data_IF_475961836296
#
_entry.id   IF_475961836296
#
_cell.length_a   1.000
_cell.length_b   1.000
_cell.length_c   1.000
_cell.angle_alpha   90.00
_cell.angle_beta   90.00
_cell.angle_gamma   90.00
#
_symmetry.space_group_name_H-M   'P 1'
#
loop_
_entity.id
_entity.type
_entity.pdbx_description
1 polymer ?
#
# COMPACT_ATOMS: atom_id res chain seq x y z
N UNK A 1 -7.65 13.18 -44.97
CA UNK A 1 -7.01 14.47 -44.15
C UNK A 1 -7.47 15.69 -44.70
N UNK A 2 -8.36 16.31 -43.56
CA UNK A 2 -8.94 17.21 -43.19
C UNK A 2 -7.69 18.35 -42.33
N UNK A 3 -6.77 19.12 -42.51
CA UNK A 3 -5.92 19.48 -41.83
C UNK A 3 -7.06 21.11 -41.21
N UNK A 4 -7.20 20.27 -39.72
CA UNK A 4 -7.79 21.16 -38.27
C UNK A 4 -6.62 22.06 -38.51
N UNK A 5 -6.18 23.36 -38.72
CA UNK A 5 -5.58 24.00 -37.75
C UNK A 5 -5.99 24.10 -36.50
N UNK A 6 -5.93 23.34 -35.53
CA UNK A 6 -5.70 23.34 -34.04
C UNK A 6 -4.95 24.87 -33.91
N UNK A 7 -5.23 25.72 -32.92
CA UNK A 7 -4.89 26.21 -32.38
C UNK A 7 -4.01 25.31 -30.78
N UNK A 8 -3.33 25.24 -30.74
CA UNK A 8 -2.54 24.80 -29.98
C UNK A 8 -2.95 25.09 -28.24
N UNK A 9 -4.32 23.91 -28.04
CA UNK A 9 -4.30 24.24 -26.52
C UNK A 9 -3.09 23.63 -25.33
N UNK A 10 -2.64 24.63 -24.97
CA UNK A 10 -1.38 24.25 -23.74
C UNK A 10 -2.05 23.22 -22.29
N UNK A 11 -1.59 22.71 -22.43
CA UNK A 11 -1.98 21.82 -20.63
C UNK A 11 -0.79 21.90 -19.68
N UNK A 12 -1.00 22.26 -18.64
CA UNK A 12 -0.26 22.55 -17.55
C UNK A 12 -0.54 21.50 -16.44
N UNK A 13 0.27 21.13 -15.96
CA UNK A 13 0.20 19.55 -14.92
C UNK A 13 0.92 20.27 -13.70
N UNK A 14 0.11 20.40 -12.99
CA UNK A 14 1.09 20.97 -11.41
C UNK A 14 0.75 19.76 -10.48
N UNK A 15 1.74 18.82 -9.90
CA UNK A 15 1.41 17.67 -9.06
C UNK A 15 1.67 18.62 -7.82
N UNK A 16 0.62 18.02 -6.72
CA UNK A 16 0.92 18.49 -5.50
C UNK A 16 0.99 17.42 -4.44
N UNK A 17 0.45 16.05 -5.39
CA UNK A 17 0.51 14.77 -4.07
C UNK A 17 0.90 14.11 -4.83
N UNK A 18 1.57 12.30 -4.07
CA UNK A 18 1.13 10.97 -5.07
C UNK A 18 0.77 10.28 -3.64
N UNK A 19 -0.06 9.27 -3.65
CA UNK A 19 -0.33 7.79 -3.27
C UNK A 19 0.22 6.72 -4.07
N UNK A 20 1.40 6.21 -4.32
CA UNK A 20 1.44 5.62 -5.41
C UNK A 20 1.40 6.47 -6.86
N UNK A 21 0.10 5.42 -8.15
CA UNK A 21 0.33 5.96 -9.23
C UNK A 21 -1.26 7.20 -8.95
N UNK A 22 -1.81 6.99 -7.73
CA UNK A 22 -3.01 8.43 -7.85
C UNK A 22 -2.54 9.08 -7.68
N UNK A 23 -2.54 10.38 -7.79
CA UNK A 23 -2.02 11.91 -7.86
C UNK A 23 -3.20 12.67 -7.83
N UNK A 24 -3.03 13.91 -6.89
CA UNK A 24 -3.38 15.27 -6.75
C UNK A 24 -2.36 15.91 -7.28
N UNK A 25 -3.36 17.12 -8.79
CA UNK A 25 -2.44 17.45 -10.10
C UNK A 25 -3.85 18.87 -10.32
N UNK A 26 -3.28 19.86 -9.92
CA UNK A 26 -3.69 20.64 -11.13
C UNK A 26 -3.75 20.83 -12.15
N UNK A 27 -4.69 20.41 -13.66
CA UNK A 27 -4.39 20.40 -14.72
C UNK A 27 -4.81 21.90 -15.30
N UNK A 28 -4.51 23.12 -15.71
CA UNK A 28 -4.65 24.06 -16.49
C UNK A 28 -4.75 23.71 -18.23
N UNK A 29 -5.90 24.44 -18.62
CA UNK A 29 -6.11 24.36 -20.23
C UNK A 29 -6.70 25.42 -20.14
N UNK A 30 -6.02 26.51 -20.82
CA UNK A 30 -6.92 27.79 -20.90
C UNK A 30 -6.97 28.20 -19.81
N UNK A 31 -8.14 28.97 -19.65
CA UNK A 31 -8.44 29.48 -18.51
C UNK A 31 -9.40 28.72 -17.23
N UNK A 32 -9.16 27.60 -17.83
CA UNK A 32 -9.65 26.61 -16.85
C UNK A 32 -8.88 25.44 -15.87
N UNK A 33 -9.00 25.30 -14.65
CA UNK A 33 -8.52 24.37 -14.06
C UNK A 33 -9.04 23.65 -12.99
N UNK A 34 -8.61 22.13 -12.89
CA UNK A 34 -8.83 21.04 -12.82
C UNK A 34 -8.25 20.44 -11.64
N UNK A 35 -8.76 19.84 -10.19
CA UNK A 35 -7.93 18.75 -9.24
C UNK A 35 -8.27 17.72 -9.43
N UNK A 36 -7.39 16.71 -9.56
CA UNK A 36 -7.58 15.39 -9.66
C UNK A 36 -7.58 14.71 -8.63
N UNK A 37 -8.31 13.84 -8.30
CA UNK A 37 -8.81 12.80 -9.54
C UNK A 37 -10.12 14.03 -9.38
N UNK A 38 -10.63 13.79 -10.93
CA UNK A 38 -11.83 14.69 -11.49
C UNK A 38 -12.84 13.68 -12.18
N UNK A 39 -14.14 14.56 -12.10
CA UNK A 39 -15.62 14.01 -12.93
C UNK A 39 -15.81 14.87 -13.63
N UNK A 40 -15.40 14.89 -15.12
CA UNK A 40 -16.50 15.59 -16.10
C UNK A 40 -17.57 15.54 -16.53
N UNK A 41 -18.34 16.48 -15.81
CA UNK A 41 -19.87 16.15 -16.35
C UNK A 41 -20.27 16.56 -18.40
N UNK A 42 -20.58 15.42 -18.92
CA UNK A 42 -21.53 15.65 -19.96
C UNK A 42 -22.36 16.88 -20.20
N UNK A 43 -23.13 17.49 -19.06
CA UNK A 43 -24.02 18.33 -19.50
C UNK A 43 -23.62 19.84 -19.29
N UNK A 44 -22.34 20.03 -19.07
CA UNK A 44 -21.76 21.12 -19.08
C UNK A 44 -20.51 21.36 -19.95
N UNK A 45 -20.17 22.72 -20.67
CA UNK A 45 -19.01 22.50 -21.27
C UNK A 45 -18.02 22.44 -20.57
N UNK A 46 -17.64 20.89 -21.00
CA UNK A 46 -16.54 20.07 -20.04
C UNK A 46 -15.08 20.32 -20.67
N UNK A 47 -13.77 20.04 -20.37
CA UNK A 47 -12.54 19.71 -20.78
C UNK A 47 -12.77 18.85 -21.80
N UNK A 48 -13.72 18.06 -22.17
CA UNK A 48 -14.31 16.97 -22.98
C UNK A 48 -14.26 17.38 -24.39
N UNK A 49 -14.81 18.90 -24.53
CA UNK A 49 -14.85 19.39 -25.83
C UNK A 49 -13.46 19.96 -26.57
N UNK A 50 -12.13 19.77 -25.71
CA UNK A 50 -11.01 20.06 -25.97
C UNK A 50 -9.72 18.89 -26.31
N UNK A 51 -10.18 17.68 -25.57
CA UNK A 51 -10.14 16.44 -26.12
C UNK A 51 -10.48 15.54 -27.19
N UNK A 52 -9.00 15.37 -27.96
CA UNK A 52 -9.52 14.65 -29.44
C UNK A 52 -10.19 13.59 -29.01
N UNK A 53 -11.10 12.82 -28.96
CA UNK A 53 -12.34 11.95 -28.70
C UNK A 53 -12.09 10.94 -30.11
N UNK A 54 -11.34 11.14 -31.11
CA UNK A 54 -11.37 10.74 -32.60
C UNK A 54 -10.82 9.28 -32.31
N UNK A 55 -10.74 8.74 -30.75
CA UNK A 55 -9.93 7.77 -30.78
C UNK A 55 -10.82 6.00 -30.33
N UNK A 56 -10.75 5.02 -31.74
CA UNK A 56 -11.05 3.60 -31.69
C UNK A 56 -10.85 3.30 -30.14
N UNK A 57 -11.91 2.64 -29.24
CA UNK A 57 -12.28 2.15 -28.19
C UNK A 57 -11.04 1.40 -27.90
N UNK A 58 -10.39 1.49 -26.86
CA UNK A 58 -9.40 0.48 -26.01
C UNK A 58 -9.74 -1.00 -26.05
N UNK A 59 -11.01 -1.36 -25.95
CA UNK A 59 -11.36 -2.18 -26.02
C UNK A 59 -11.41 -3.29 -27.25
N UNK A 60 -11.45 -2.55 -28.66
CA UNK A 60 -11.03 -3.00 -30.12
C UNK A 60 -9.79 -3.80 -29.90
N UNK A 61 -8.47 -3.13 -29.24
CA UNK A 61 -7.23 -4.24 -28.69
C UNK A 61 -7.92 -5.82 -28.42
N UNK A 62 -8.33 -5.89 -27.63
CA UNK A 62 -8.63 -7.02 -26.83
C UNK A 62 -9.30 -7.77 -28.11
N UNK A 63 -9.70 -7.03 -29.23
CA UNK A 63 -10.71 -8.16 -30.40
C UNK A 63 -9.85 -8.03 -31.89
N UNK A 64 -9.22 -7.47 -32.05
CA UNK A 64 -8.28 -7.08 -33.33
C UNK A 64 -7.31 -5.61 -33.24
N UNK A 65 -6.20 -6.04 -32.66
CA UNK A 65 -5.09 -5.79 -32.59
C UNK A 65 -4.22 -4.96 -33.79
N UNK A 66 -4.60 -5.84 -34.78
CA UNK A 66 -3.91 -5.18 -36.03
C UNK A 66 -4.78 -3.69 -36.40
N UNK A 67 -5.82 -4.22 -36.12
CA UNK A 67 -6.99 -2.85 -36.67
C UNK A 67 -7.14 -1.83 -35.57
N UNK A 68 -7.06 -1.95 -35.03
CA UNK A 68 -6.75 -0.96 -32.97
C UNK A 68 -5.17 -0.16 -33.60
N UNK A 69 -3.95 -0.96 -34.17
CA UNK A 69 -3.03 0.16 -34.30
C UNK A 69 -2.75 0.62 -35.34
N UNK A 70 -3.98 0.55 -36.06
CA UNK A 70 -4.00 1.05 -37.53
C UNK A 70 -4.87 1.92 -37.89
N UNK A 71 -6.08 2.15 -36.87
CA UNK A 71 -6.68 3.28 -36.23
C UNK A 71 -6.67 4.42 -35.22
N UNK A 72 -6.05 3.73 -34.35
CA UNK A 72 -5.32 4.36 -33.43
C UNK A 72 -4.34 5.61 -33.32
N UNK A 73 -4.69 6.64 -32.89
CA UNK A 73 -4.09 8.21 -32.23
C UNK A 73 -4.29 8.48 -31.24
N UNK A 74 -2.27 8.73 -30.39
CA UNK A 74 -2.20 9.42 -29.29
C UNK A 74 -2.78 10.81 -29.29
N UNK A 75 -3.09 11.59 -28.26
CA UNK A 75 -3.75 12.30 -27.80
C UNK A 75 -1.83 13.35 -27.60
N UNK A 76 -1.91 14.35 -28.01
CA UNK A 76 -0.74 14.96 -27.89
C UNK A 76 -0.68 15.65 -26.18
N UNK A 77 -1.71 15.90 -25.18
CA UNK A 77 -1.58 16.36 -23.92
C UNK A 77 -2.17 15.60 -23.06
N UNK A 78 -2.84 14.50 -23.51
CA UNK A 78 -3.62 13.29 -22.72
C UNK A 78 -3.34 11.96 -23.01
N UNK A 79 -3.93 11.30 -22.04
CA UNK A 79 -3.50 9.83 -22.64
C UNK A 79 -4.93 9.19 -22.31
N UNK A 80 -5.79 8.72 -23.03
CA UNK A 80 -7.51 8.75 -23.27
C UNK A 80 -7.21 6.98 -23.21
N UNK A 81 -8.41 6.73 -22.73
CA UNK A 81 -8.84 5.08 -22.72
C UNK A 81 -10.16 4.96 -22.59
N UNK A 82 -11.06 5.16 -23.62
CA UNK A 82 -12.43 4.30 -24.22
C UNK A 82 -12.66 3.30 -24.61
N UNK A 83 -14.26 3.11 -24.46
CA UNK A 83 -14.78 1.36 -24.65
C UNK A 83 -14.28 0.58 -23.73
N UNK A 84 -13.67 0.94 -21.52
CA UNK A 84 -13.42 -0.21 -21.08
C UNK A 84 -14.51 -0.61 -20.34
N UNK A 85 -15.27 -0.49 -20.61
CA UNK A 85 -16.82 -1.26 -19.99
C UNK A 85 -16.84 -1.92 -20.94
N UNK A 86 -16.07 -2.64 -21.80
CA UNK A 86 -16.84 -3.85 -22.00
C UNK A 86 -15.86 -4.90 -21.76
N UNK A 87 -14.81 -4.59 -21.24
CA UNK A 87 -13.41 -5.59 -20.84
C UNK A 87 -13.71 -6.41 -19.60
N UNK A 88 -13.29 -7.47 -19.30
CA UNK A 88 -13.39 -7.97 -18.23
C UNK A 88 -12.61 -7.91 -17.12
N UNK A 89 -12.45 -7.46 -15.94
CA UNK A 89 -11.67 -7.29 -14.51
C UNK A 89 -10.30 -7.10 -14.89
N UNK A 90 -9.54 -8.32 -15.45
CA UNK A 90 -8.39 -8.60 -15.24
C UNK A 90 -7.82 -7.91 -16.78
N UNK A 91 -8.42 -7.97 -17.84
CA UNK A 91 -8.21 -6.96 -18.89
C UNK A 91 -8.21 -5.85 -18.68
N UNK A 92 -9.43 -5.02 -18.09
CA UNK A 92 -8.88 -3.82 -17.54
C UNK A 92 -8.12 -3.37 -16.89
N UNK A 93 -7.63 -3.92 -15.75
CA UNK A 93 -6.28 -4.42 -15.11
C UNK A 93 -5.44 -3.82 -15.93
N UNK A 94 -5.29 -4.64 -17.21
CA UNK A 94 -3.45 -4.76 -18.12
C UNK A 94 -3.77 -3.90 -18.85
N UNK A 95 -4.83 -3.38 -19.12
CA UNK A 95 -4.96 -1.86 -20.12
C UNK A 95 -4.90 -0.55 -19.41
N UNK A 96 -5.02 -0.75 -17.90
CA UNK A 96 -4.96 0.26 -17.47
C UNK A 96 -3.63 0.88 -16.39
N UNK A 97 -2.71 -0.20 -16.60
CA UNK A 97 -1.58 -0.27 -16.48
C UNK A 97 -0.93 -0.25 -18.21
N UNK A 98 -1.19 -0.42 -18.86
CA UNK A 98 -0.60 -0.29 -20.31
C UNK A 98 -0.45 0.98 -20.86
N UNK A 99 -1.79 2.13 -20.28
CA UNK A 99 -2.12 3.34 -20.68
C UNK A 99 -1.69 4.06 -19.82
N UNK A 100 -1.44 3.87 -18.31
CA UNK A 100 -0.42 4.69 -17.25
C UNK A 100 1.07 4.77 -17.72
N UNK A 101 1.43 3.52 -18.24
CA UNK A 101 2.74 3.71 -18.25
C UNK A 101 3.41 4.65 -19.83
N UNK A 102 2.36 4.56 -20.62
CA UNK A 102 2.93 5.51 -21.55
C UNK A 102 3.51 6.86 -21.28
N UNK A 103 3.02 7.33 -20.11
CA UNK A 103 3.71 8.43 -19.55
C UNK A 103 2.97 8.99 -18.05
N UNK A 104 4.82 8.93 -17.07
CA UNK A 104 4.25 9.11 -15.93
C UNK A 104 3.45 10.38 -15.65
N UNK A 105 3.58 11.70 -16.24
CA UNK A 105 3.60 13.60 -16.34
C UNK A 105 2.15 13.78 -17.03
N UNK A 106 1.50 13.06 -18.37
CA UNK A 106 0.13 13.14 -19.44
C UNK A 106 -0.82 12.98 -17.85
N UNK A 107 -2.20 13.49 -18.09
CA UNK A 107 -3.21 13.17 -17.37
C UNK A 107 -4.31 12.37 -18.00
N UNK A 108 -3.96 11.26 -17.31
CA UNK A 108 -4.73 9.74 -17.93
C UNK A 108 -6.33 9.97 -17.50
N UNK A 109 -7.14 9.96 -18.91
CA UNK A 109 -8.83 10.04 -18.77
C UNK A 109 -9.23 8.75 -19.20
N UNK A 110 -10.31 8.62 -18.52
CA UNK A 110 -11.01 7.52 -19.02
C UNK A 110 -12.26 7.51 -18.96
N UNK A 111 -12.91 7.42 -20.01
CA UNK A 111 -14.98 7.42 -20.20
C UNK A 111 -15.49 6.28 -20.23
N UNK A 112 -16.94 6.34 -19.79
CA UNK A 112 -17.39 5.46 -19.94
C UNK A 112 -17.85 4.26 -19.04
N UNK A 113 -17.13 4.36 -17.59
CA UNK A 113 -16.43 3.25 -16.74
C UNK A 113 -17.06 3.51 -15.08
N UNK A 114 -16.79 4.93 -15.03
CA UNK A 114 -16.68 5.17 -13.32
C UNK A 114 -17.89 5.37 -13.15
N UNK A 115 -17.83 5.06 -11.64
CA UNK A 115 -19.15 4.75 -10.88
C UNK A 115 -18.45 5.05 -9.49
N UNK A 116 -19.31 5.49 -8.41
CA UNK A 116 -19.09 5.51 -6.83
C UNK A 116 -18.59 4.56 -6.87
N UNK A 117 -18.45 3.49 -7.28
CA UNK A 117 -18.37 2.19 -6.23
C UNK A 117 -16.57 1.49 -6.71
N UNK A 118 -16.37 1.78 -8.34
CA UNK A 118 -14.70 1.87 -9.03
C UNK A 118 -13.72 2.50 -8.86
N UNK A 119 -14.49 4.28 -8.38
CA UNK A 119 -13.68 5.26 -9.27
C UNK A 119 -12.27 5.40 -8.31
N UNK A 120 -12.44 4.79 -6.72
CA UNK A 120 -10.94 4.35 -5.97
C UNK A 120 -9.89 3.85 -6.64
N UNK A 121 -10.71 2.30 -6.94
CA UNK A 121 -9.98 1.15 -8.36
C UNK A 121 -9.27 1.97 -9.67
N UNK A 122 -9.70 2.98 -9.52
CA UNK A 122 -9.41 3.79 -11.18
C UNK A 122 -8.31 4.28 -10.84
N UNK A 123 -8.58 5.33 -9.83
CA UNK A 123 -7.63 5.99 -9.20
C UNK A 123 -6.26 5.74 -9.21
N UNK A 124 -6.55 4.49 -8.38
CA UNK A 124 -5.19 3.59 -7.95
C UNK A 124 -4.26 3.04 -8.93
N UNK A 125 -4.79 2.51 -10.07
CA UNK A 125 -4.09 2.47 -11.07
C UNK A 125 -3.80 3.91 -12.01
N UNK A 126 -3.77 4.57 -11.85
CA UNK A 126 -3.49 5.89 -11.71
C UNK A 126 -3.99 6.98 -12.87
N UNK A 127 -5.54 6.63 -12.54
CA UNK A 127 -6.63 7.60 -13.66
C UNK A 127 -6.57 8.73 -13.21
N UNK A 128 -6.56 10.03 -13.75
CA UNK A 128 -6.53 11.24 -13.31
C UNK A 128 -8.12 11.89 -13.52
N UNK A 129 -8.58 11.31 -14.48
CA UNK A 129 -9.73 12.16 -14.62
C UNK A 129 -10.94 11.02 -15.14
N UNK A 130 -12.08 11.16 -15.18
CA UNK A 130 -13.35 10.44 -15.23
C UNK A 130 -14.49 11.42 -15.70
N UNK A 131 -15.41 10.68 -16.73
CA UNK A 131 -16.57 11.02 -17.23
C UNK A 131 -17.90 10.75 -16.27
N UNK A 132 -18.73 11.85 -15.99
CA UNK A 132 -20.40 11.08 -15.58
C UNK A 132 -21.44 10.20 -16.80
N UNK A 133 -20.37 9.87 -17.78
CA UNK A 133 -21.09 9.01 -18.83
C UNK A 133 -22.00 7.59 -18.38
N UNK A 134 -21.40 6.89 -17.47
CA UNK A 134 -21.49 5.68 -16.97
C UNK A 134 -22.85 5.71 -15.90
N UNK A 135 -22.58 7.10 -15.03
CA UNK A 135 -23.80 7.02 -13.92
C UNK A 135 -24.76 7.54 -14.68
N UNK A 136 -24.61 8.57 -15.65
CA UNK A 136 -25.76 8.78 -16.70
C UNK A 136 -26.72 7.94 -16.63
N UNK A 137 -25.76 6.91 -17.63
CA UNK A 137 -26.60 5.32 -18.68
C UNK A 137 -27.69 4.69 -17.59
N UNK A 138 -26.82 4.74 -16.43
CA UNK A 138 -27.31 3.62 -15.21
C UNK A 138 -28.49 4.67 -14.54
N UNK A 139 -28.82 6.14 -14.56
CA UNK A 139 -29.89 6.70 -14.74
C UNK A 139 -31.04 6.15 -15.45
N UNK A 140 -30.95 6.08 -16.45
CA UNK A 140 -31.87 5.66 -17.77
C UNK A 140 -32.08 4.62 -17.27
N UNK A 141 -31.47 3.22 -17.26
CA UNK A 141 -31.62 2.12 -16.56
C UNK A 141 -32.03 2.25 -14.98
N UNK A 142 -32.44 3.33 -14.31
CA UNK A 142 -33.55 3.67 -13.62
C UNK A 142 -32.39 2.66 -12.16
N UNK A 143 -31.27 2.90 -11.83
CA UNK A 143 -30.33 2.76 -11.34
C UNK A 143 -30.06 3.59 -10.09
N UNK A 144 -29.90 3.28 -8.85
CA UNK A 144 -29.70 4.62 -7.74
C UNK A 144 -28.33 4.22 -7.53
N UNK A 145 -27.40 4.87 -7.16
CA UNK A 145 -25.81 4.30 -6.96
C UNK A 145 -25.56 4.67 -5.80
N UNK A 146 -24.89 4.36 -5.36
CA UNK A 146 -23.93 4.24 -3.68
C UNK A 146 -22.28 3.90 -3.70
N UNK A 147 -21.61 4.20 -3.04
CA UNK A 147 -20.08 3.92 -3.17
C UNK A 147 -19.89 2.55 -2.61
N UNK A 148 -21.03 1.52 -2.42
CA UNK A 148 -20.88 0.35 -2.29
C UNK A 148 -22.21 -0.59 -3.04
N UNK A 149 -22.47 -0.22 -3.86
CA UNK A 149 -23.51 -1.05 -4.55
C UNK A 149 -24.69 0.08 -5.41
N UNK A 150 -25.63 -0.90 -6.44
CA UNK A 150 -26.61 0.01 -7.30
C UNK A 150 -27.77 -0.60 -6.82
N UNK A 151 -28.89 0.18 -6.66
CA UNK A 151 -30.50 -0.04 -6.28
C UNK A 151 -31.32 0.28 -7.66
N UNK A 152 -31.90 -0.76 -8.22
CA UNK A 152 -33.46 -0.17 -8.58
C UNK A 152 -34.20 0.83 -7.69
N UNK A 153 -34.11 1.64 -8.51
CA UNK A 153 -34.80 2.76 -7.69
C UNK A 153 -36.30 2.41 -7.62
N UNK A 154 -37.14 1.46 -8.11
CA UNK A 154 -37.68 1.49 -7.57
C UNK A 154 -38.55 0.47 -6.98
N UNK A 155 -37.07 -0.09 -6.18
CA UNK A 155 -37.34 -1.51 -5.33
C UNK A 155 -37.11 -0.50 -3.60
N UNK A 156 -36.43 0.63 -3.86
CA UNK A 156 -35.60 1.19 -2.64
C UNK A 156 -37.24 1.69 -1.67
N UNK A 157 -37.20 1.46 -0.56
CA UNK A 157 -38.33 2.12 0.06
C UNK A 157 -37.84 3.76 1.27
N UNK A 158 -36.66 4.10 1.07
CA UNK A 158 -36.32 4.79 1.06
C UNK A 158 -35.09 5.24 0.42
N UNK A 159 -34.30 6.97 0.56
CA UNK A 159 -33.27 7.21 -0.19
C UNK A 159 -32.43 7.11 0.82
N UNK A 160 -31.23 6.48 0.81
CA UNK A 160 -30.18 6.41 2.18
C UNK A 160 -29.16 7.66 1.96
N UNK A 161 -29.47 8.90 1.28
CA UNK A 161 -28.71 9.83 0.92
C UNK A 161 -29.05 11.16 2.01
N UNK A 162 -27.98 11.93 2.11
CA UNK A 162 -28.13 13.44 2.10
C UNK A 162 -27.67 14.48 0.88
N UNK A 163 -27.73 14.01 -0.68
CA UNK A 163 -27.60 14.81 -1.32
C UNK A 163 -28.64 15.71 -1.65
N UNK A 164 -28.34 17.35 -2.23
CA UNK A 164 -29.26 17.73 -2.91
C UNK A 164 -30.28 17.27 -3.60
N UNK A 165 -29.90 16.53 -4.42
CA UNK A 165 -31.10 15.51 -5.52
C UNK A 165 -32.23 14.67 -3.99
N UNK A 166 -31.54 14.21 -3.45
CA UNK A 166 -32.14 13.33 -2.38
C UNK A 166 -33.20 14.35 -1.56
N UNK A 167 -32.60 15.13 -1.24
CA UNK A 167 -32.96 16.49 -0.34
C UNK A 167 -34.71 16.76 -1.05
N UNK A 168 -34.46 17.37 -2.20
CA UNK A 168 -35.69 18.15 -2.94
C UNK A 168 -36.73 17.04 -3.28
N UNK A 169 -36.74 15.85 -3.01
CA UNK A 169 -37.62 14.82 -3.70
C UNK A 169 -38.22 14.56 -2.60
N UNK A 170 -37.11 14.02 -1.50
CA UNK A 170 -37.92 13.39 -0.10
C UNK A 170 -38.41 11.71 -0.14
N UNK A 171 -39.60 11.87 0.50
CA UNK A 171 -40.61 10.69 0.38
C UNK A 171 -41.22 10.32 -0.83
N UNK A 172 -41.19 11.81 -1.78
CA UNK A 172 -42.17 11.57 -2.55
C UNK A 172 -41.19 11.31 -3.93
N UNK A 173 -40.29 10.21 -4.21
CA UNK A 173 -39.33 9.85 -4.89
C UNK A 173 -40.00 8.53 -5.63
N UNK A 174 -41.07 7.71 -4.98
CA UNK A 174 -41.87 6.79 -5.71
C UNK A 174 -42.96 7.40 -6.77
N UNK A 175 -43.43 8.74 -6.47
CA UNK A 175 -44.33 9.28 -7.46
C UNK A 175 -43.66 10.19 -8.57
N UNK A 176 -42.59 10.19 -8.78
CA UNK A 176 -42.19 10.79 -9.70
C UNK A 176 -42.42 10.45 -11.20
N UNK A 177 -42.81 10.91 -12.33
CA UNK A 177 -42.95 10.49 -13.85
C UNK A 177 -41.43 9.69 -14.01
N UNK A 178 -41.49 9.27 -15.41
CA UNK A 178 -40.16 8.13 -15.61
C UNK A 178 -39.16 9.35 -16.08
N UNK A 179 -39.52 10.78 -16.52
CA UNK A 179 -38.81 11.33 -16.75
C UNK A 179 -38.29 11.95 -15.56
N UNK A 180 -38.54 12.89 -14.72
CA UNK A 180 -38.22 13.07 -13.77
C UNK A 180 -37.98 12.52 -12.49
N UNK A 181 -37.63 10.84 -12.88
CA UNK A 181 -37.30 10.02 -11.84
C UNK A 181 -35.74 10.17 -12.56
N UNK A 182 -35.80 10.22 -13.79
CA UNK A 182 -34.75 10.14 -14.48
C UNK A 182 -33.70 11.00 -14.43
N UNK A 183 -34.17 12.63 -14.03
CA UNK A 183 -33.28 13.80 -14.41
C UNK A 183 -33.17 14.02 -12.64
N UNK A 184 -33.63 13.02 -11.64
CA UNK A 184 -33.36 13.21 -10.23
C UNK A 184 -32.30 11.85 -10.05
N UNK A 185 -32.21 10.72 -10.70
CA UNK A 185 -30.91 10.00 -10.27
C UNK A 185 -29.12 10.58 -11.48
N UNK A 186 -29.67 10.97 -12.42
CA UNK A 186 -28.84 11.54 -13.22
C UNK A 186 -27.83 12.45 -12.02
N UNK A 187 -29.03 13.27 -11.41
CA UNK A 187 -28.20 14.67 -10.77
C UNK A 187 -27.52 13.83 -9.30
N UNK A 188 -28.20 12.50 -8.83
CA UNK A 188 -27.97 12.22 -7.59
C UNK A 188 -26.23 10.95 -7.86
N UNK A 189 -26.66 10.54 -9.11
CA UNK A 189 -25.42 9.34 -9.16
C UNK A 189 -24.25 10.47 -9.53
N UNK A 190 -23.98 11.47 -10.35
CA UNK A 190 -23.37 12.58 -10.80
C UNK A 190 -22.41 12.88 -9.57
N UNK A 191 -23.70 13.46 -8.56
CA UNK A 191 -23.10 14.48 -7.40
C UNK A 191 -22.50 13.09 -5.86
N UNK A 192 -23.00 11.76 -6.67
CA UNK A 192 -22.03 10.97 -5.50
C UNK A 192 -20.96 10.21 -6.18
N UNK A 193 -20.32 10.40 -7.73
CA UNK A 193 -19.34 10.26 -8.48
C UNK A 193 -18.34 10.98 -7.94
N UNK A 194 -18.98 12.51 -8.34
CA UNK A 194 -18.27 13.99 -7.41
C UNK A 194 -17.63 14.14 -6.29
N UNK A 195 -18.48 13.17 -5.51
CA UNK A 195 -18.11 13.00 -3.95
C UNK A 195 -17.15 12.12 -3.44
N UNK A 196 -17.36 11.12 -4.17
CA UNK A 196 -16.50 10.03 -3.93
C UNK A 196 -14.85 10.32 -4.65
N UNK A 197 -14.94 11.47 -5.80
CA UNK A 197 -13.67 12.07 -6.48
C UNK A 197 -12.84 13.05 -5.47
N UNK A 198 -14.08 13.67 -4.35
CA UNK A 198 -13.34 15.19 -3.50
C UNK A 198 -12.95 13.79 -2.44
N UNK A 199 -13.51 12.91 -1.52
CA UNK A 199 -13.12 11.79 -0.63
C UNK A 199 -11.53 11.29 -1.33
N UNK A 200 -11.56 10.79 -2.12
CA UNK A 200 -10.01 10.62 -2.75
C UNK A 200 -9.35 11.39 -2.71
N UNK A 201 -9.49 12.83 -3.08
CA UNK A 201 -8.20 13.48 -2.54
C UNK A 201 -7.72 13.67 -1.09
N UNK A 202 -8.62 13.54 -0.22
CA UNK A 202 -8.26 13.93 1.21
C UNK A 202 -7.61 12.42 1.84
N UNK A 203 -8.26 11.12 0.82
CA UNK A 203 -7.23 10.00 1.26
C UNK A 203 -6.05 10.13 0.66
N UNK A 204 -5.69 11.04 -0.29
CA UNK A 204 -4.96 10.55 -0.76
C UNK A 204 -3.34 11.55 -0.18
N UNK A 205 -4.20 12.73 0.41
CA UNK A 205 -3.17 13.52 1.07
C UNK A 205 -3.08 12.83 2.68
N UNK A 206 -4.23 11.68 3.27
CA UNK A 206 -3.54 11.45 4.08
C UNK A 206 -2.93 10.05 3.72
N UNK A 207 -2.56 9.69 2.83
CA UNK A 207 -1.74 8.43 2.21
C UNK A 207 -2.36 7.30 2.74
N UNK A 208 -3.19 7.20 3.08
CA UNK A 208 -4.17 5.75 3.61
C UNK A 208 -4.95 5.54 2.39
N UNK A 209 -4.62 5.30 1.27
CA UNK A 209 -5.21 4.97 -0.35
C UNK A 209 -5.29 3.49 -0.18
N UNK A 210 -4.02 2.80 -0.15
CA UNK A 210 -4.04 1.60 -0.26
C UNK A 210 -5.52 0.52 1.03
N UNK A 211 -5.66 1.05 2.18
CA UNK A 211 -6.29 0.64 2.88
C UNK A 211 -8.12 1.06 2.68
N UNK A 212 -8.13 2.11 1.98
CA UNK A 212 -9.21 2.24 1.19
C UNK A 212 -9.30 1.61 0.20
N UNK A 213 -8.56 1.42 -0.48
CA UNK A 213 -8.66 0.38 -2.10
C UNK A 213 -9.15 -1.35 -1.30
N UNK A 214 -8.34 -2.03 -0.15
CA UNK A 214 -8.84 -3.36 0.24
C UNK A 214 -10.09 -2.78 0.76
N UNK A 215 -10.42 -2.06 1.70
CA UNK A 215 -11.91 -2.07 2.20
C UNK A 215 -13.03 -2.29 0.84
N UNK A 216 -12.69 -0.67 -0.01
CA UNK A 216 -13.30 -1.20 -1.00
C UNK A 216 -13.70 -2.32 -2.24
N UNK A 217 -12.40 -3.18 -2.17
CA UNK A 217 -12.40 -4.42 -3.15
C UNK A 217 -13.41 -5.53 -2.87
N UNK A 218 -14.30 -5.45 -0.94
CA UNK A 218 -14.56 -6.32 -1.07
C UNK A 218 -15.85 -6.23 -0.92
N UNK A 219 -16.96 -4.85 -1.59
CA UNK A 219 -17.85 -4.72 -1.79
C UNK A 219 -18.17 -5.31 -3.54
N UNK A 220 -17.31 -5.84 -4.46
CA UNK A 220 -18.03 -6.55 -5.52
C UNK A 220 -16.74 -7.19 -6.12
N UNK A 221 -17.34 -8.57 -6.41
CA UNK A 221 -15.82 -9.50 -7.19
C UNK A 221 -15.26 -9.03 -7.91
N UNK A 222 -15.72 -8.23 -8.83
CA UNK A 222 -14.76 -7.52 -9.98
C UNK A 222 -13.82 -7.08 -9.66
N UNK A 223 -14.19 -5.86 -8.45
CA UNK A 223 -13.26 -4.91 -7.79
C UNK A 223 -11.95 -6.28 -6.81
N UNK A 224 -12.37 -6.77 -6.01
CA UNK A 224 -11.95 -7.81 -5.70
C UNK A 224 -10.76 -8.58 -6.59
N UNK A 225 -11.40 -9.16 -8.10
CA UNK A 225 -10.40 -9.64 -9.23
C UNK A 225 -9.06 -8.34 -9.20
N UNK A 226 -9.72 -7.57 -9.36
CA UNK A 226 -9.27 -5.85 -10.03
C UNK A 226 -7.67 -6.05 -9.02
N UNK A 227 -7.68 -5.94 -7.67
CA UNK A 227 -6.76 -6.16 -6.91
C UNK A 227 -5.99 -6.48 -6.92
N UNK A 228 -6.65 -8.01 -6.69
CA UNK A 228 -5.76 -9.23 -7.03
C UNK A 228 -4.61 -9.53 -7.97
N UNK A 229 -5.58 -8.96 -9.44
CA UNK A 229 -4.38 -8.83 -10.50
C UNK A 229 -2.99 -7.54 -10.40
N UNK A 230 -3.87 -6.38 -9.74
CA UNK A 230 -2.86 -5.40 -9.65
C UNK A 230 -1.71 -6.01 -8.55
N UNK A 231 -2.07 -6.81 -7.31
CA UNK A 231 -0.78 -7.69 -6.52
C UNK A 231 -0.63 -8.98 -7.31
N UNK A 232 -0.18 -8.91 -8.58
CA UNK A 232 0.78 -9.63 -9.07
C UNK A 232 1.62 -9.12 -10.16
N UNK A 233 1.85 -7.67 -9.95
CA UNK A 233 2.38 -7.00 -10.77
C UNK A 233 3.35 -6.02 -10.11
N UNK A 234 4.86 -6.09 -10.48
CA UNK A 234 5.77 -5.01 -10.56
C UNK A 234 5.30 -3.67 -10.64
N UNK A 235 4.21 -3.29 -10.95
CA UNK A 235 3.75 -2.21 -11.47
C UNK A 235 3.78 -0.77 -10.51
N UNK A 236 3.49 -1.38 -9.34
CA UNK A 236 3.04 -0.70 -8.06
C UNK A 236 4.19 -0.22 -7.41
N UNK A 237 5.43 -1.00 -7.78
CA UNK A 237 6.59 -0.77 -6.93
C UNK A 237 7.38 0.31 -7.54
N UNK A 238 7.46 0.72 -8.79
CA UNK A 238 7.79 1.88 -9.33
C UNK A 238 7.50 3.41 -8.62
N UNK A 239 6.02 3.32 -8.56
CA UNK A 239 6.04 4.82 -8.37
C UNK A 239 5.49 4.57 -6.75
N UNK A 240 5.93 3.55 -5.40
CA UNK A 240 5.87 3.47 -4.16
C UNK A 240 6.42 4.58 -3.46
N UNK A 241 6.15 5.32 -2.72
CA UNK A 241 6.94 5.96 -1.72
C UNK A 241 7.27 5.32 -1.08
N UNK A 242 8.95 5.22 -0.67
CA UNK A 242 9.52 5.04 0.03
C UNK A 242 9.49 4.85 1.77
N UNK A 243 8.63 6.23 1.90
CA UNK A 243 8.33 6.31 3.24
C UNK A 243 7.59 7.60 3.32
N UNK A 244 6.06 6.68 4.04
CA UNK A 244 4.61 7.36 4.33
C UNK A 244 4.64 7.83 5.94
N UNK A 245 4.08 9.22 6.18
CA UNK A 245 3.70 9.39 8.02
C UNK A 245 2.56 8.88 8.00
N UNK A 246 1.46 8.09 7.27
CA UNK A 246 0.46 7.71 7.64
C UNK A 246 0.86 6.48 8.35
N UNK A 247 -0.30 5.47 9.10
CA UNK A 247 0.04 4.67 9.69
C UNK A 247 -0.46 3.08 8.47
N UNK A 248 0.41 2.14 8.27
CA UNK A 248 -0.17 1.50 7.06
C UNK A 248 -0.74 -0.12 7.94
N UNK A 249 -2.32 -0.22 7.73
CA UNK A 249 -3.11 -0.60 8.90
C UNK A 249 -3.03 -2.21 7.71
N UNK A 250 -2.46 -3.00 8.59
CA UNK A 250 -2.34 -4.37 7.28
C UNK A 250 -3.51 -5.78 8.02
N UNK A 251 -4.64 -4.92 7.62
CA UNK A 251 -6.03 -5.77 8.61
C UNK A 251 -6.36 -7.25 7.64
N UNK A 252 -6.05 -6.89 6.42
CA UNK A 252 -6.54 -7.99 5.37
C UNK A 252 -4.88 -9.00 4.77
N UNK A 253 -5.35 -10.13 4.24
CA UNK A 253 -3.97 -11.35 3.73
C UNK A 253 -4.07 -10.27 1.86
N UNK A 254 -5.22 -9.53 1.59
CA UNK A 254 -4.24 -8.60 0.40
C UNK A 254 -3.12 -7.50 0.99
N UNK A 255 -3.34 -7.52 2.27
CA UNK A 255 -2.01 -6.56 2.78
C UNK A 255 -0.74 -7.03 2.65
N UNK A 256 -0.30 -8.71 2.28
CA UNK A 256 0.58 -9.00 2.66
C UNK A 256 1.42 -8.94 1.13
N UNK A 257 0.53 -8.84 0.41
CA UNK A 257 0.73 -8.65 -1.28
C UNK A 257 1.41 -7.15 -1.60
N UNK A 258 0.97 -5.96 -0.52
CA UNK A 258 1.36 -4.64 -0.81
C UNK A 258 2.91 -4.31 -1.01
N UNK A 259 3.38 -3.71 -1.74
CA UNK A 259 4.83 -2.90 -1.76
C UNK A 259 5.09 -2.17 -0.52
N UNK A 260 4.62 -2.07 0.15
CA UNK A 260 4.99 -1.99 1.71
C UNK A 260 5.51 -3.00 2.22
N UNK A 261 5.23 -4.16 1.91
CA UNK A 261 5.19 -5.57 2.93
C UNK A 261 7.12 -6.21 2.18
N UNK A 262 6.09 -6.30 0.56
CA UNK A 262 7.01 -6.98 -0.48
C UNK A 262 8.36 -6.32 -0.14
N UNK A 263 8.46 -4.90 -0.52
CA UNK A 263 9.86 -4.14 -0.79
C UNK A 263 10.64 -4.18 0.90
N UNK A 264 10.06 -3.89 2.24
CA UNK A 264 10.73 -3.99 3.29
C UNK A 264 11.98 -5.71 2.90
N UNK A 265 10.90 -6.83 3.36
CA UNK A 265 10.86 -8.02 3.11
C UNK A 265 12.31 -8.43 2.57
N UNK A 266 12.02 -8.16 0.78
CA UNK A 266 13.28 -8.21 0.53
C UNK A 266 13.98 -7.57 0.69
N UNK A 267 14.25 -6.41 0.94
CA UNK A 267 15.24 -5.21 1.01
C UNK A 267 16.03 -5.56 2.25
N UNK A 268 15.65 -6.35 3.57
CA UNK A 268 16.23 -6.30 4.55
C UNK A 268 16.77 -7.43 4.29
N UNK A 269 16.17 -8.68 3.40
CA UNK A 269 16.83 -10.17 3.24
C UNK A 269 18.30 -10.05 2.19
N UNK A 270 18.05 -8.89 1.25
CA UNK A 270 19.43 -8.35 0.62
C UNK A 270 20.43 -7.57 1.77
N UNK A 271 20.28 -7.24 2.25
CA UNK A 271 20.93 -5.79 3.08
C UNK A 271 21.30 -5.95 4.71
N UNK A 272 20.80 -7.03 5.08
CA UNK A 272 21.02 -7.61 6.54
C UNK A 272 22.42 -8.40 6.47
N UNK A 273 23.04 -8.08 7.60
CA UNK A 273 24.70 -8.24 7.85
C UNK A 273 24.37 -9.10 9.60
N UNK A 274 24.00 -10.16 9.79
CA UNK A 274 24.47 -10.80 11.31
C UNK A 274 25.81 -9.90 11.60
N UNK A 275 25.90 -9.48 13.14
CA UNK A 275 27.27 -9.44 13.97
C UNK A 275 27.69 -10.86 14.61
N UNK A 276 26.65 -11.36 14.78
CA UNK A 276 26.91 -12.80 15.62
C UNK A 276 26.75 -14.18 15.31
N UNK A 277 27.37 -15.01 15.28
CA UNK A 277 26.48 -16.56 15.58
C UNK A 277 24.82 -17.10 15.52
N UNK A 278 24.57 -16.29 16.70
CA UNK A 278 23.14 -16.43 17.29
C UNK A 278 21.95 -15.44 17.27
N UNK A 279 21.05 -15.82 17.07
CA UNK A 279 19.92 -14.93 17.12
C UNK A 279 19.10 -15.36 18.01
N UNK A 280 18.49 -13.96 18.77
CA UNK A 280 17.53 -13.76 19.95
C UNK A 280 16.16 -13.69 18.65
N UNK A 281 15.03 -14.66 18.39
CA UNK A 281 13.24 -14.20 18.22
C UNK A 281 13.20 -13.45 19.23
N UNK A 282 12.27 -12.69 19.09
CA UNK A 282 11.72 -11.91 19.86
C UNK A 282 9.93 -11.87 19.59
N UNK A 283 8.99 -11.63 20.16
CA UNK A 283 7.56 -11.32 19.48
C UNK A 283 7.27 -9.62 19.54
N UNK A 284 6.60 -8.98 18.56
CA UNK A 284 5.77 -8.11 18.15
C UNK A 284 5.57 -7.48 19.19
N UNK A 285 5.15 -5.70 19.37
CA UNK A 285 4.43 -5.12 20.35
C UNK A 285 3.61 -4.44 19.68
N UNK A 286 2.55 -3.75 19.89
CA UNK A 286 1.66 -2.42 19.89
C UNK A 286 2.46 -1.24 19.47
N UNK A 287 3.40 -0.84 20.90
CA UNK A 287 4.16 0.55 20.57
C UNK A 287 5.71 0.25 19.99
N UNK A 288 6.02 0.92 19.01
CA UNK A 288 6.85 0.96 18.22
C UNK A 288 7.51 2.42 17.89
N UNK A 289 8.95 2.30 18.27
CA UNK A 289 9.90 1.24 18.24
C UNK A 289 9.51 0.55 19.20
N UNK A 290 9.78 -1.44 18.69
CA UNK A 290 9.75 -2.34 20.09
C UNK A 290 10.08 -2.12 20.86
N UNK A 291 11.76 -2.05 20.63
CA UNK A 291 12.63 -1.70 21.87
C UNK A 291 12.04 -0.99 22.95
N UNK A 292 11.26 -0.08 22.71
CA UNK A 292 10.60 0.71 23.69
C UNK A 292 9.14 0.71 24.51
N UNK A 293 8.90 -0.77 23.97
CA UNK A 293 7.74 -1.17 24.38
C UNK A 293 7.96 -2.00 25.52
N UNK A 294 7.03 -1.60 26.61
CA UNK A 294 6.80 -2.29 28.58
C UNK A 294 7.68 -3.63 28.33
N UNK A 295 7.06 -4.53 27.27
CA UNK A 295 7.65 -6.14 26.78
C UNK A 295 9.17 -6.41 26.61
N UNK A 296 9.57 -5.41 26.03
CA UNK A 296 11.31 -5.65 25.21
C UNK A 296 11.44 -5.01 26.69
N UNK A 297 11.48 -3.55 26.84
CA UNK A 297 12.14 -3.38 28.15
C UNK A 297 12.43 -4.32 29.42
N UNK A 298 11.15 -4.81 29.96
CA UNK A 298 11.63 -5.87 30.76
C UNK A 298 12.49 -7.57 30.37
N UNK A 299 12.49 -7.45 28.74
CA UNK A 299 13.74 -8.47 28.63
C UNK A 299 15.13 -7.93 28.61
N UNK A 300 15.06 -6.68 28.35
CA UNK A 300 16.47 -5.73 28.67
C UNK A 300 16.76 -5.79 29.50
N UNK A 301 16.02 -5.29 30.79
CA UNK A 301 16.20 -5.49 32.04
C UNK A 301 16.66 -6.67 33.03
N UNK A 302 15.63 -7.92 32.19
CA UNK A 302 16.44 -9.20 32.83
C UNK A 302 18.07 -9.54 32.02
N UNK A 303 18.35 -9.21 30.73
CA UNK A 303 19.45 -10.09 30.31
C UNK A 303 20.89 -8.79 30.26
N UNK A 304 20.14 -7.63 30.44
CA UNK A 304 20.97 -6.45 30.34
C UNK A 304 22.23 -6.78 29.30
N UNK A 305 23.11 -6.16 29.37
CA UNK A 305 24.33 -6.48 28.66
C UNK A 305 24.40 -8.10 27.46
N UNK A 306 24.15 -8.56 27.98
CA UNK A 306 24.08 -9.98 27.18
C UNK A 306 23.08 -10.05 25.73
N UNK A 307 22.58 -9.04 25.62
CA UNK A 307 22.08 -8.92 24.37
C UNK A 307 22.95 -8.08 23.06
N UNK A 308 23.89 -7.72 23.60
CA UNK A 308 25.48 -7.33 22.80
C UNK A 308 26.07 -8.49 22.01
N UNK A 309 25.77 -10.15 22.32
CA UNK A 309 26.10 -11.28 21.95
C UNK A 309 24.83 -11.88 20.98
N UNK A 310 24.08 -11.34 20.79
CA UNK A 310 23.24 -11.59 19.86
C UNK A 310 22.38 -11.22 19.00
N UNK A 311 21.83 -11.31 17.81
CA UNK A 311 21.40 -10.46 16.61
C UNK A 311 19.92 -10.60 17.22
N UNK A 312 19.12 -9.43 17.29
CA UNK A 312 17.72 -9.73 17.31
C UNK A 312 16.51 -9.27 16.69
N UNK A 313 15.73 -10.83 16.20
CA UNK A 313 14.90 -10.71 15.40
C UNK A 313 13.67 -10.74 16.17
N UNK A 314 12.29 -9.54 15.27
CA UNK A 314 10.90 -8.92 15.76
C UNK A 314 10.39 -10.11 14.73
N UNK A 315 9.28 -11.38 15.47
CA UNK A 315 8.17 -11.80 14.12
C UNK A 315 7.35 -10.84 14.63
N UNK A 316 6.65 -10.55 13.49
CA UNK A 316 5.20 -10.26 13.48
C UNK A 316 4.37 -10.71 12.19
N UNK A 317 2.93 -10.25 12.52
CA UNK A 317 2.41 -10.37 10.92
C UNK A 317 2.26 -9.42 9.90
N UNK A 318 2.71 -9.23 8.94
CA UNK A 318 2.97 -9.26 8.19
C UNK A 318 4.54 -9.74 8.29
N UNK A 319 5.37 -8.93 8.90
CA UNK A 319 6.78 -8.49 9.45
C UNK A 319 7.62 -9.40 9.67
N UNK A 320 8.77 -9.53 9.42
CA UNK A 320 9.89 -10.25 9.92
C UNK A 320 10.86 -8.63 10.52
N UNK A 321 11.31 -8.45 11.21
CA UNK A 321 12.05 -7.43 11.39
C UNK A 321 13.50 -7.52 12.59
N UNK A 322 14.85 -7.57 12.35
CA UNK A 322 15.87 -7.31 12.88
C UNK A 322 16.09 -6.13 13.18
N UNK A 323 16.65 -6.19 14.79
CA UNK A 323 16.56 -4.74 15.25
C UNK A 323 16.69 -4.06 14.76
N UNK A 324 17.78 -3.88 14.33
CA UNK A 324 18.61 -2.36 13.23
C UNK A 324 17.51 -1.76 12.50
N UNK A 325 16.26 -2.58 12.18
CA UNK A 325 15.68 -1.72 11.00
C UNK A 325 14.29 -1.90 11.73
N UNK A 326 14.14 -1.67 13.31
CA UNK A 326 12.85 -0.95 13.74
C UNK A 326 12.37 0.49 13.36
N UNK A 327 13.14 1.47 13.10
CA UNK A 327 12.93 2.28 12.97
C UNK A 327 12.87 2.93 11.41
N UNK A 328 12.92 1.60 10.39
CA UNK A 328 12.23 1.42 8.96
C UNK A 328 10.84 1.92 9.06
N UNK A 329 10.71 2.71 7.79
CA UNK A 329 8.93 2.31 7.32
C UNK A 329 9.34 1.01 6.47
N UNK A 330 8.04 0.08 6.25
CA UNK A 330 7.07 0.43 7.44
C UNK A 330 7.04 -0.36 8.86
N UNK A 331 8.28 -1.24 8.90
CA UNK A 331 7.92 -1.37 10.79
C UNK A 331 8.27 -0.47 11.72
N UNK A 332 8.09 0.75 11.81
CA UNK A 332 8.04 1.99 12.86
C UNK A 332 6.18 2.12 12.71
N UNK A 333 5.72 2.44 11.25
CA UNK A 333 4.45 2.76 10.92
C UNK A 333 3.70 2.07 10.69
N UNK A 334 3.49 0.90 10.85
CA UNK A 334 2.22 -0.37 10.72
C UNK A 334 1.49 -0.53 11.41
N UNK A 335 0.17 -1.09 11.62
CA UNK A 335 -0.57 -1.74 12.97
C UNK A 335 -1.22 -3.17 12.12
N UNK A 336 -1.50 -3.77 13.01
CA UNK A 336 -2.29 -4.62 12.93
C UNK A 336 -2.98 -5.25 13.89
N UNK A 337 -4.44 -6.29 13.17
CA UNK A 337 -4.77 -6.75 14.11
C UNK A 337 -4.44 -8.01 15.33
N UNK A 338 -4.38 -7.68 16.57
CA UNK A 338 -3.88 -8.70 17.29
C UNK A 338 -5.02 -9.33 18.28
N UNK A 339 -4.67 -10.62 17.34
CA UNK A 339 -6.16 -11.38 18.11
C UNK A 339 -5.77 -12.38 18.25
N UNK A 340 -4.28 -12.87 18.56
CA UNK A 340 -3.68 -14.20 19.20
C UNK A 340 -4.02 -15.44 18.26
N UNK A 341 -5.11 -14.94 17.28
CA UNK A 341 -5.02 -16.26 16.66
C UNK A 341 -4.46 -15.82 15.14
N UNK A 342 -3.68 -17.13 14.58
CA UNK A 342 -3.10 -16.40 13.27
C UNK A 342 -3.14 -17.75 12.00
N UNK A 343 -3.60 -17.58 11.16
CA UNK A 343 -4.15 -18.23 9.96
C UNK A 343 -2.80 -19.16 9.74
N UNK A 344 -3.33 -20.42 9.00
CA UNK A 344 -1.64 -21.38 8.58
C UNK A 344 -1.15 -20.46 7.32
N UNK A 345 -1.95 -19.80 6.46
CA UNK A 345 -1.44 -18.68 5.87
C UNK A 345 -0.37 -17.82 5.97
N UNK A 346 -0.91 -17.13 7.24
CA UNK A 346 0.27 -15.67 7.31
C UNK A 346 1.05 -16.84 8.31
N UNK A 347 1.16 -17.66 8.78
CA UNK A 347 1.95 -18.46 9.24
C UNK A 347 3.22 -18.59 8.67
N UNK A 348 3.15 -19.89 7.55
CA UNK A 348 3.76 -19.85 6.30
C UNK A 348 4.48 -18.60 5.94
N UNK A 349 3.41 -17.59 5.50
CA UNK A 349 4.06 -16.48 4.95
C UNK A 349 5.24 -15.70 5.89
N UNK A 350 4.72 -15.94 6.90
CA UNK A 350 5.93 -15.41 7.89
C UNK A 350 7.29 -16.33 8.24
N UNK A 351 6.75 -17.34 7.96
CA UNK A 351 8.23 -18.50 8.26
C UNK A 351 8.78 -18.22 7.34
N UNK A 352 8.52 -18.39 5.91
CA UNK A 352 9.06 -18.47 4.90
C UNK A 352 10.34 -16.87 5.07
N UNK A 353 9.79 -16.21 5.06
CA UNK A 353 10.78 -14.85 5.28
C UNK A 353 11.22 -14.59 6.66
N UNK A 354 11.06 -15.64 7.43
CA UNK A 354 11.81 -15.24 8.87
C UNK A 354 13.48 -16.23 8.71
N UNK A 355 12.76 -17.60 7.68
CA UNK A 355 14.01 -18.87 7.39
C UNK A 355 15.18 -18.41 6.58
N UNK A 356 14.85 -17.01 5.65
CA UNK A 356 15.75 -16.65 4.95
C UNK A 356 16.55 -15.27 5.84
N UNK A 357 16.29 -14.56 6.77
CA UNK A 357 17.06 -13.78 7.66
C UNK A 357 17.82 -14.76 8.34
N UNK A 358 16.97 -16.03 8.89
CA UNK A 358 17.83 -17.28 10.11
C UNK A 358 18.91 -17.85 9.20
N UNK A 359 18.69 -17.90 8.00
CA UNK A 359 20.19 -18.55 7.24
C UNK A 359 21.66 -18.14 7.81
N UNK A 360 22.49 -18.94 7.94
CA UNK A 360 23.69 -18.76 8.27
C UNK A 360 23.95 -18.47 9.80
N UNK A 361 23.41 -18.37 10.54
CA UNK A 361 23.06 -18.75 12.05
C UNK A 361 22.90 -19.86 12.46
N UNK A 362 24.17 -19.95 13.83
CA UNK A 362 24.49 -21.50 14.14
C UNK A 362 23.21 -22.10 15.67
N UNK A 363 22.76 -21.01 16.06
CA UNK A 363 22.12 -21.06 16.96
C UNK A 363 20.99 -20.03 16.99
N UNK A 364 19.88 -20.76 17.34
CA UNK A 364 18.51 -19.41 18.12
C UNK A 364 18.00 -19.73 19.28
N UNK A 365 17.65 -18.53 19.55
CA UNK A 365 17.08 -18.71 21.04
C UNK A 365 15.65 -18.34 20.95
N UNK A 366 14.63 -18.68 21.18
CA UNK A 366 13.29 -18.33 20.71
C UNK A 366 12.45 -17.95 21.90
N UNK A 367 12.50 -16.89 21.97
CA UNK A 367 11.59 -16.29 23.51
C UNK A 367 10.52 -15.93 23.02
N UNK A 368 9.37 -16.58 22.31
CA UNK A 368 8.04 -16.47 21.57
C UNK A 368 7.22 -17.77 22.00
N UNK A 369 5.86 -17.38 21.91
CA UNK A 369 4.65 -18.38 22.56
C UNK A 369 3.89 -18.06 21.32
N UNK A 370 2.64 -18.99 21.64
CA UNK A 370 1.27 -19.48 20.77
C UNK A 370 2.02 -18.98 18.98
N UNK A 371 1.05 -18.41 18.08
CA UNK A 371 1.30 -18.39 16.63
C UNK A 371 2.74 -17.91 16.05
N UNK A 372 3.76 -16.87 17.37
CA UNK A 372 4.67 -16.92 17.07
C UNK A 372 5.23 -17.94 17.27
N UNK A 373 5.25 -19.20 17.89
CA UNK A 373 5.81 -20.37 18.46
C UNK A 373 5.24 -21.09 16.96
N UNK A 374 4.63 -20.86 16.25
CA UNK A 374 3.97 -21.80 15.57
C UNK A 374 4.64 -21.71 14.23
N UNK A 375 5.31 -20.22 14.34
CA UNK A 375 5.89 -19.55 12.71
C UNK A 375 7.55 -20.53 13.16
N UNK A 376 8.25 -20.16 14.28
CA UNK A 376 9.21 -21.09 14.54
C UNK A 376 9.49 -22.31 14.18
N UNK A 377 8.29 -23.36 15.00
CA UNK A 377 8.14 -24.49 14.47
C UNK A 377 8.04 -24.87 12.86
N UNK A 378 7.62 -24.01 12.14
CA UNK A 378 8.01 -24.53 10.43
C UNK A 378 9.31 -24.04 9.84
N UNK A 379 9.51 -23.39 10.74
CA UNK A 379 10.74 -22.85 10.43
C UNK A 379 12.31 -23.83 11.01
N UNK A 380 11.79 -24.26 11.22
CA UNK A 380 12.74 -25.55 11.86
C UNK A 380 12.60 -26.49 10.78
N UNK A 381 12.04 -26.69 10.31
CA UNK A 381 11.92 -27.42 9.65
C UNK A 381 12.33 -27.86 8.02
N UNK A 382 13.34 -26.45 8.04
CA UNK A 382 13.63 -25.84 6.78
C UNK A 382 15.16 -25.46 6.94
N UNK A 383 15.17 -25.09 8.27
CA UNK A 383 16.69 -24.93 8.60
C UNK A 383 17.88 -25.77 9.57
N UNK A 384 18.88 -25.39 9.50
CA UNK A 384 19.61 -26.84 10.17
C UNK A 384 19.75 -26.28 11.80
N UNK A 385 20.32 -24.86 12.14
CA UNK A 385 20.42 -24.43 12.98
C UNK A 385 19.63 -24.87 14.15
N UNK A 386 20.51 -24.97 15.51
CA UNK A 386 19.75 -25.79 17.07
C UNK A 386 18.80 -24.55 17.45
N UNK A 387 17.48 -24.85 17.76
CA UNK A 387 16.77 -23.98 18.24
C UNK A 387 16.24 -24.35 19.78
N UNK A 388 16.88 -23.29 20.68
CA UNK A 388 16.13 -23.52 21.91
C UNK A 388 14.94 -22.52 22.44
N UNK A 389 13.71 -23.35 22.74
CA UNK A 389 12.95 -22.25 23.58
C UNK A 389 13.19 -21.83 24.78
N UNK A 390 12.71 -20.41 25.30
CA UNK A 390 13.11 -20.33 26.67
C UNK A 390 11.87 -19.74 27.17
N UNK A 391 10.37 -19.62 26.59
CA UNK A 391 9.62 -19.04 27.19
C UNK A 391 8.51 -20.52 27.56
N UNK A 392 8.00 -20.03 28.78
CA UNK A 392 7.26 -20.52 29.56
C UNK A 392 5.72 -20.00 30.40
N UNK A 393 4.82 -19.82 30.39
CA UNK A 393 3.60 -19.85 31.28
C UNK A 393 3.41 -17.70 30.59
N UNK A 394 3.79 -17.66 29.90
CA UNK A 394 4.15 -15.74 29.29
C UNK A 394 5.40 -15.24 29.03
N UNK A 395 5.44 -14.93 27.70
CA UNK A 395 6.78 -14.51 27.51
C UNK A 395 7.76 -13.55 28.71
N UNK A 396 7.20 -12.38 29.24
CA UNK A 396 7.38 -11.92 30.31
C UNK A 396 7.56 -12.56 31.91
N UNK A 397 6.83 -13.93 31.99
CA UNK A 397 6.95 -14.90 33.13
C UNK A 397 8.35 -14.79 34.20
N UNK A 398 8.16 -14.66 34.96
CA UNK A 398 9.60 -14.77 35.41
C UNK A 398 10.38 -15.79 35.27
N UNK A 399 9.70 -17.13 34.90
CA UNK A 399 10.43 -18.83 34.77
C UNK A 399 11.40 -18.01 33.51
N UNK A 400 10.01 -17.81 32.30
CA UNK A 400 10.97 -17.50 30.76
C UNK A 400 11.96 -16.53 30.87
N UNK A 401 11.92 -15.11 32.08
CA UNK A 401 12.81 -14.10 32.01
C UNK A 401 14.29 -14.78 32.63
N UNK A 402 14.10 -15.46 33.55
CA UNK A 402 15.22 -16.43 33.91
C UNK A 402 15.70 -17.27 33.09
N UNK A 403 15.06 -18.55 32.08
CA UNK A 403 15.54 -19.03 30.95
C UNK A 403 15.97 -18.32 30.23
N UNK A 404 15.62 -17.40 29.66
CA UNK A 404 16.18 -16.52 28.57
C UNK A 404 17.63 -16.08 28.96
N UNK A 405 17.80 -15.19 30.46
CA UNK A 405 18.81 -14.89 30.94
C UNK A 405 20.07 -16.08 30.86
N UNK A 406 19.89 -17.37 31.07
CA UNK A 406 20.66 -18.47 31.39
C UNK A 406 21.18 -18.86 29.94
N UNK A 407 19.96 -18.60 28.89
CA UNK A 407 20.76 -19.22 28.08
C UNK A 407 21.68 -18.26 27.10
N UNK A 408 21.24 -16.90 27.48
CA UNK A 408 22.17 -16.16 27.21
C UNK A 408 23.63 -16.03 27.78
N UNK A 409 23.24 -16.27 28.74
CA UNK A 409 24.43 -16.25 29.63
C UNK A 409 25.36 -17.82 29.12
N UNK A 410 24.79 -18.89 29.16
CA UNK A 410 25.30 -19.55 28.12
C UNK A 410 26.25 -19.67 26.95
N UNK A 411 25.29 -19.03 25.80
CA UNK A 411 26.11 -18.22 24.90
C UNK A 411 27.32 -17.01 25.16
N UNK A 412 27.54 -16.74 26.24
CA UNK A 412 28.34 -15.41 26.17
C UNK A 412 29.77 -16.56 26.68
N UNK A 413 29.49 -17.86 27.30
CA UNK A 413 30.26 -18.27 28.16
C UNK A 413 30.87 -19.36 26.81
N UNK A 414 30.41 -19.75 25.74
CA UNK A 414 30.79 -20.63 24.93
C UNK A 414 31.39 -19.74 23.84
N UNK A 415 30.97 -18.72 23.29
CA UNK A 415 31.67 -17.96 22.24
C UNK A 415 32.68 -16.71 22.45
N UNK A 416 33.53 -16.95 23.73
CA UNK A 416 34.46 -16.51 24.83
C UNK A 416 34.35 -14.85 24.27
N UNK A 417 32.86 -14.38 24.21
CA UNK A 417 33.12 -12.73 23.83
C UNK A 417 33.81 -11.75 22.51
N UNK A 418 33.90 -13.03 21.83
CA UNK A 418 35.01 -12.13 20.34
C UNK A 418 33.59 -11.62 19.91
N UNK A 419 32.07 -11.97 19.91
CA UNK A 419 31.02 -11.48 18.86
C UNK A 419 30.86 -10.52 19.54
N UNK A 420 31.15 -9.59 19.80
CA UNK A 420 30.16 -8.35 20.93
C UNK A 420 29.73 -7.23 19.63
N UNK A 421 28.44 -7.52 19.32
CA UNK A 421 28.01 -6.35 18.68
C UNK A 421 28.06 -4.89 19.16
N UNK A 422 28.28 -4.01 18.04
CA UNK A 422 27.93 -2.25 19.10
C UNK A 422 26.41 -2.26 17.80
N UNK A 423 25.80 -2.33 18.94
CA UNK A 423 24.26 -2.24 18.53
C UNK A 423 23.58 -0.78 17.80
N UNK A 424 24.37 0.31 18.31
CA UNK A 424 23.84 1.27 17.44
C UNK A 424 24.48 1.36 16.15
N UNK A 425 26.02 1.04 16.23
CA UNK A 425 27.02 1.30 15.10
C UNK A 425 25.75 0.30 13.87
N UNK A 426 25.84 -0.88 14.73
CA UNK A 426 25.04 -2.02 13.52
C UNK A 426 23.06 -1.05 13.36
N UNK A 427 22.84 -0.27 14.08
CA UNK A 427 21.46 0.40 13.59
C UNK A 427 21.78 1.06 12.20
N UNK A 428 22.83 1.91 12.12
CA UNK A 428 23.40 2.93 11.68
C UNK A 428 23.89 2.43 10.04
N UNK A 429 24.77 1.56 10.33
CA UNK A 429 25.17 0.59 9.39
C UNK A 429 23.85 0.02 8.50
N UNK A 430 23.25 -0.58 8.73
CA UNK A 430 22.30 -1.07 8.19
C UNK A 430 20.73 -0.71 8.00
N UNK A 431 20.54 0.95 8.23
CA UNK A 431 19.59 2.35 8.06
C UNK A 431 20.20 2.20 6.61
N UNK A 432 22.08 2.95 6.42
CA UNK A 432 22.86 3.04 5.48
C UNK A 432 22.42 2.09 4.13
N UNK A 433 22.58 0.68 4.34
CA UNK A 433 22.45 -0.13 3.40
C UNK A 433 21.04 -0.07 3.14
N UNK A 434 19.84 0.01 3.64
CA UNK A 434 18.73 -0.61 3.11
C UNK A 434 18.44 0.79 2.57
N UNK A 435 18.61 2.18 3.07
CA UNK A 435 18.40 3.44 2.19
C UNK A 435 19.18 3.62 0.96
N UNK A 436 20.44 3.45 0.95
CA UNK A 436 20.94 3.85 0.04
C UNK A 436 21.99 3.11 -0.05
N UNK A 437 21.87 1.78 -0.18
CA UNK A 437 22.68 0.63 -0.81
C UNK A 437 24.03 0.94 -0.41
N UNK A 438 24.61 1.51 0.57
CA UNK A 438 26.01 1.87 0.46
C UNK A 438 26.89 1.37 1.75
N UNK A 439 27.71 1.09 2.14
CA UNK A 439 28.31 0.88 3.32
C UNK A 439 28.46 2.16 4.12
N UNK A 440 28.61 2.42 5.52
CA UNK A 440 28.77 3.74 5.70
C UNK A 440 30.16 4.03 6.03
N UNK A 441 30.90 2.71 5.66
CA UNK A 441 32.46 2.76 5.77
C UNK A 441 33.02 3.55 4.88
N UNK A 442 32.56 3.30 3.85
CA UNK A 442 32.78 4.17 2.39
C UNK A 442 32.37 5.14 2.40
N UNK A 443 30.87 5.64 3.00
CA UNK A 443 30.48 7.41 3.06
C UNK A 443 31.60 7.78 3.72
N UNK A 444 31.93 7.67 5.03
CA UNK A 444 33.02 7.85 6.04
C UNK A 444 34.57 8.20 5.80
N UNK A 445 34.64 7.92 4.18
CA UNK A 445 36.17 7.95 3.81
C UNK A 445 37.41 7.10 5.19
N UNK A 446 37.01 6.39 5.39
CA UNK A 446 37.90 5.96 7.05
C UNK A 446 37.90 6.98 8.23
N UNK A 447 37.06 7.74 8.48
CA UNK A 447 36.83 9.03 9.50
C UNK A 447 36.47 8.42 10.33
N UNK A 448 36.47 8.66 11.61
CA UNK A 448 36.33 8.32 13.13
C UNK A 448 35.22 9.29 13.03
N UNK A 449 33.85 8.04 13.07
CA UNK A 449 32.59 7.94 13.89
C UNK A 449 32.22 8.50 15.46
N UNK A 450 31.35 9.38 15.74
CA UNK A 450 30.79 9.18 16.73
C UNK A 450 29.20 9.19 17.52
N UNK A 451 28.51 8.55 17.75
CA UNK A 451 26.97 8.16 18.03
C UNK A 451 26.50 9.16 19.68
N UNK A 452 26.16 9.83 18.74
CA UNK A 452 25.43 10.51 20.41
C UNK A 452 23.89 10.88 21.32
N UNK A 453 23.33 11.21 21.44
CA UNK A 453 21.78 11.30 21.64
C UNK A 453 21.47 10.10 22.35
N UNK A 454 20.02 9.79 22.81
CA UNK A 454 19.27 8.52 23.30
C UNK A 454 18.47 7.98 22.46
N UNK A 455 18.19 6.89 22.16
CA UNK A 455 17.53 6.08 21.18
C UNK A 455 16.24 5.90 21.43
N UNK A 456 15.21 6.61 20.80
CA UNK A 456 15.65 6.36 18.88
C UNK A 456 15.87 7.66 18.51
N UNK A 457 16.48 8.71 19.13
CA UNK A 457 16.80 10.52 18.50
C UNK A 457 18.49 10.23 18.96
N UNK A 458 19.14 8.99 17.96
CA UNK A 458 20.39 9.00 17.44
C UNK A 458 21.10 10.05 16.80
N UNK A 459 22.38 10.33 16.93
CA UNK A 459 22.62 10.85 15.85
C UNK A 459 24.59 11.22 15.52
N UNK A 460 24.66 10.24 14.01
CA UNK A 460 25.94 10.37 13.98
C UNK A 460 26.90 10.96 13.50
N UNK A 461 28.02 11.31 14.31
CA UNK A 461 28.97 12.48 13.98
C UNK A 461 30.40 11.61 13.46
N UNK A 462 31.01 12.57 12.18
CA UNK A 462 32.22 12.88 12.03
C UNK A 462 32.60 13.01 12.81
N UNK A 463 34.09 12.29 13.28
CA UNK A 463 35.02 13.15 14.03
C UNK A 463 35.88 13.69 13.18
N UNK A 464 36.26 14.98 13.39
CA UNK A 464 37.37 15.47 12.19
C UNK A 464 38.91 15.32 12.98
#
# INVERSE_FOLDING_TARGET
MKDKGEEMVEVEVYLTKRDGWARICEIRVENRSITTPAVLSLDRESLLDKIDFDLVPYSLKALDEEKFENLYHEDRNFIVGTGLSVLSPSELVRYLIELRKKSITKPLIVTGIATPQNLPLLCYFGVDVVDDSRVVMAAHEGYYLLENGFFPVEKLKELPCSCKACEKVGSNFAELSRKERIDFLKEHNTLKLQEQARLLREIIRSETLRNFIEARAKTSPDLTVMLRRADETDFFEEMYPRFKRSIVYMNTMESFKRPEVSYFLKRIAEVYRPQTKTALLLPCTARKPYSLSKTHMKFFNSVGKLVSFVDEIIISSPLVCPREFELTYPAQNYDTPVTGVWSDEEIDFVAENLSNLLAGFEKIIAHVEGGYKRVVEKVREVIESDIVYTSEDGVTSKKSLKNLRRELEAEVIEKMTEDKKDRFMAIFSSMFRYQFGLELEEFVEGGKVKIKGRYPNLELYLKE
#
